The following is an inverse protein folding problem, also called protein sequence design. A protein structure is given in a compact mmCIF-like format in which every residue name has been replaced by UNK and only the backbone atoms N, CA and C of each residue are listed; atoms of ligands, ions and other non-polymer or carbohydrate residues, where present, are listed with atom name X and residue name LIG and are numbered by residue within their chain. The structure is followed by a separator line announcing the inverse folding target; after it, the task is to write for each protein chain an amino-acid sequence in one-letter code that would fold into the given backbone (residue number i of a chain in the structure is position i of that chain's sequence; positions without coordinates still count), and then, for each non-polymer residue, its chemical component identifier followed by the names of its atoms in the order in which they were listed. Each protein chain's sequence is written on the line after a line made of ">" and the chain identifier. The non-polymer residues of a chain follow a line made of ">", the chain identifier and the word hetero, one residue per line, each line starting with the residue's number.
data_IF_648561272388
#
_entry.id   IF_648561272388
#
_cell.length_a   1.000
_cell.length_b   1.000
_cell.length_c   1.000
_cell.angle_alpha   90.00
_cell.angle_beta   90.00
_cell.angle_gamma   90.00
#
_symmetry.space_group_name_H-M   'P 1'
#
loop_
_entity.id
_entity.type
_entity.pdbx_description
1 polymer ?
#
# COMPACT_ATOMS: atom_id res chain seq x y z
N UNK A 1 22.45 -12.84 -5.61
CA UNK A 1 23.30 -13.78 -5.18
C UNK A 1 22.80 -14.07 -3.78
N UNK A 2 21.83 -12.97 -3.04
CA UNK A 2 21.79 -13.27 -1.67
C UNK A 2 20.19 -14.24 -1.43
N UNK A 3 19.30 -14.13 -1.84
CA UNK A 3 18.32 -15.31 -1.69
C UNK A 3 18.87 -16.55 -2.02
N UNK A 4 19.41 -16.98 -2.86
CA UNK A 4 19.74 -18.54 -3.56
C UNK A 4 20.62 -18.95 -2.35
N UNK A 5 21.51 -17.76 -1.21
CA UNK A 5 22.55 -18.23 -0.10
C UNK A 5 21.77 -18.46 0.91
N UNK A 6 20.68 -17.41 0.86
CA UNK A 6 19.64 -17.70 1.90
C UNK A 6 19.04 -19.37 2.09
N UNK A 7 18.46 -19.82 0.66
CA UNK A 7 17.71 -20.97 0.15
C UNK A 7 18.89 -22.04 0.87
N UNK A 8 20.33 -21.91 0.56
CA UNK A 8 21.28 -22.92 1.08
C UNK A 8 21.26 -22.93 2.86
N UNK A 9 21.06 -21.65 3.37
CA UNK A 9 21.21 -21.72 4.70
C UNK A 9 19.98 -22.20 5.55
N UNK A 10 18.59 -21.54 4.83
CA UNK A 10 17.32 -22.12 5.97
C UNK A 10 16.43 -23.17 5.16
N UNK A 11 16.57 -23.57 3.83
CA UNK A 11 15.85 -24.22 2.91
C UNK A 11 14.28 -24.09 2.32
N UNK A 12 13.34 -24.82 2.38
CA UNK A 12 11.84 -23.90 2.51
C UNK A 12 11.36 -25.09 3.34
N UNK A 13 10.58 -24.47 4.33
CA UNK A 13 9.74 -24.81 5.38
C UNK A 13 8.28 -24.84 5.13
N UNK A 14 7.35 -26.06 5.39
CA UNK A 14 6.20 -25.17 5.46
C UNK A 14 5.84 -24.29 6.82
N UNK A 15 4.94 -23.21 5.92
CA UNK A 15 4.83 -21.74 6.73
C UNK A 15 5.42 -20.39 7.13
N UNK A 16 6.80 -21.02 6.36
CA UNK A 16 7.77 -19.89 5.90
C UNK A 16 7.45 -18.68 5.21
N UNK A 17 7.43 -17.55 5.66
CA UNK A 17 7.43 -16.45 4.83
C UNK A 17 8.30 -15.71 4.82
N UNK A 18 8.27 -14.57 4.07
CA UNK A 18 9.03 -13.73 3.47
C UNK A 18 8.58 -11.98 4.40
N UNK A 19 8.94 -11.55 5.01
CA UNK A 19 8.55 -9.82 5.08
C UNK A 19 9.67 -9.00 4.90
N UNK A 20 9.83 -8.03 3.93
CA UNK A 20 10.68 -6.86 3.83
C UNK A 20 9.71 -5.48 3.01
N UNK A 21 10.75 -5.04 3.03
CA UNK A 21 10.28 -3.66 2.49
C UNK A 21 9.62 -3.76 1.24
N UNK A 22 9.22 -2.60 0.48
CA UNK A 22 8.94 -2.76 -0.83
C UNK A 22 9.97 -2.22 -1.96
N UNK A 23 10.46 -2.85 -2.61
CA UNK A 23 11.59 -2.90 -3.57
C UNK A 23 10.66 -3.69 -4.77
N UNK A 24 11.26 -2.35 -5.93
CA UNK A 24 10.92 -2.92 -7.03
C UNK A 24 11.66 -4.07 -7.45
N UNK A 25 11.60 -5.60 -8.10
CA UNK A 25 11.77 -6.60 -8.26
C UNK A 25 11.85 -7.74 -7.54
N UNK A 26 11.72 -7.39 -6.07
CA UNK A 26 11.66 -8.08 -5.23
C UNK A 26 11.15 -9.17 -5.13
N UNK A 27 9.55 -9.00 -5.06
CA UNK A 27 8.21 -10.21 -5.30
C UNK A 27 8.75 -11.05 -6.21
N UNK A 28 9.50 -10.46 -7.73
CA UNK A 28 9.49 -11.64 -8.82
C UNK A 28 11.03 -12.16 -8.30
N UNK A 29 12.05 -11.98 -8.03
CA UNK A 29 13.38 -12.62 -7.37
C UNK A 29 12.96 -13.30 -6.13
N UNK A 30 12.06 -13.24 -4.99
CA UNK A 30 11.44 -14.12 -4.39
C UNK A 30 10.77 -15.58 -4.93
N UNK A 31 9.94 -15.16 -5.82
CA UNK A 31 9.13 -16.42 -6.46
C UNK A 31 9.93 -16.88 -7.22
N UNK A 32 10.93 -16.70 -7.46
CA UNK A 32 11.93 -17.28 -8.92
C UNK A 32 13.13 -18.47 -8.05
N UNK A 33 13.17 -17.66 -6.51
CA UNK A 33 14.03 -18.86 -5.27
C UNK A 33 13.04 -19.71 -4.93
N UNK A 34 11.95 -18.97 -4.29
CA UNK A 34 11.08 -19.74 -3.08
C UNK A 34 9.49 -19.84 -3.85
N UNK A 35 9.13 -20.35 -5.30
CA UNK A 35 7.91 -20.23 -5.33
C UNK A 35 6.65 -20.86 -4.86
N UNK A 36 6.86 -21.32 -3.47
CA UNK A 36 6.02 -21.93 -2.62
C UNK A 36 5.78 -21.14 -1.32
N UNK A 37 6.77 -20.32 -1.23
CA UNK A 37 6.63 -19.16 0.25
C UNK A 37 6.12 -17.85 -0.73
N UNK A 38 5.36 -17.34 0.48
CA UNK A 38 4.63 -16.43 0.48
C UNK A 38 5.47 -15.11 1.10
N UNK A 39 5.36 -14.02 -0.01
CA UNK A 39 6.26 -12.97 0.53
C UNK A 39 5.05 -11.83 1.19
N UNK A 40 5.37 -11.47 1.81
CA UNK A 40 4.33 -9.95 2.68
C UNK A 40 5.31 -8.86 2.80
N UNK A 41 4.16 -7.50 2.17
CA UNK A 41 4.86 -6.37 2.70
C UNK A 41 5.16 -6.31 4.04
N UNK A 42 6.23 -5.85 4.44
CA UNK A 42 6.39 -5.63 6.19
C UNK A 42 5.89 -4.30 6.37
N UNK A 43 4.38 -4.02 7.26
CA UNK A 43 3.62 -3.32 7.84
C UNK A 43 4.25 -1.81 8.09
N UNK A 44 5.71 -2.37 9.05
CA UNK A 44 6.34 -1.21 9.78
C UNK A 44 7.35 -0.85 8.50
N UNK A 45 8.03 -1.17 7.67
CA UNK A 45 8.46 -0.11 6.69
C UNK A 45 7.64 0.38 5.62
N UNK A 46 6.67 0.01 5.34
CA UNK A 46 5.33 0.40 4.74
C UNK A 46 4.63 1.80 5.40
N UNK A 47 4.72 1.48 6.64
CA UNK A 47 4.34 2.40 7.49
C UNK A 47 5.69 3.86 7.43
N UNK A 48 6.84 3.43 7.62
CA UNK A 48 8.19 4.32 7.46
C UNK A 48 8.14 4.84 6.42
N UNK A 49 7.58 4.20 5.36
CA UNK A 49 7.81 4.82 4.03
C UNK A 49 6.62 5.65 3.89
N UNK A 50 5.61 5.66 4.44
CA UNK A 50 4.01 6.72 4.24
C UNK A 50 4.13 7.81 5.05
N UNK A 51 4.73 7.64 6.32
CA UNK A 51 5.37 8.74 7.49
C UNK A 51 6.40 9.86 6.74
N UNK A 52 7.56 9.00 5.75
CA UNK A 52 8.11 10.00 5.24
C UNK A 52 7.31 10.84 4.27
N UNK A 53 6.40 10.22 3.15
CA UNK A 53 5.92 11.10 2.06
C UNK A 53 4.97 11.83 2.57
N UNK A 54 3.91 11.51 3.54
CA UNK A 54 2.70 11.69 3.84
C UNK A 54 2.29 12.33 5.36
N UNK A 55 1.67 12.84 5.85
CA UNK A 55 1.47 14.14 7.07
C UNK A 55 -0.09 13.84 7.47
N UNK A 56 -0.14 13.13 8.95
CA UNK A 56 -1.34 13.24 9.82
C UNK A 56 -1.26 11.94 9.88
N UNK A 57 -2.47 11.47 11.18
CA UNK A 57 -2.58 10.21 12.25
C UNK A 57 -3.53 9.17 11.63
N UNK A 58 -3.95 9.56 10.24
CA UNK A 58 -5.55 8.56 9.63
C UNK A 58 -5.10 7.97 8.79
N UNK A 59 -3.78 7.71 8.13
CA UNK A 59 -3.11 6.69 7.44
C UNK A 59 -2.56 5.62 8.49
N UNK A 60 -2.22 5.94 9.39
CA UNK A 60 -1.51 4.84 10.47
C UNK A 60 -3.19 3.94 10.56
N UNK A 61 -4.19 4.40 10.78
CA UNK A 61 -4.99 3.54 11.83
C UNK A 61 -5.57 2.77 10.70
N UNK A 62 -6.24 3.52 9.38
CA UNK A 62 -6.58 2.72 7.96
C UNK A 62 -5.56 1.73 7.64
N UNK A 63 -3.99 2.14 7.52
CA UNK A 63 -3.12 1.00 6.86
C UNK A 63 -2.46 -0.21 8.05
N UNK A 64 -3.12 0.09 9.07
CA UNK A 64 -3.01 -1.35 10.84
C UNK A 64 -4.54 -1.89 10.45
N UNK A 65 -5.08 -1.13 10.17
CA UNK A 65 -6.67 -1.67 9.95
C UNK A 65 -6.55 -2.92 8.50
N UNK A 66 -6.05 -2.48 7.57
CA UNK A 66 -5.59 -3.26 6.71
C UNK A 66 -4.96 -4.32 6.35
N UNK A 67 -3.74 -3.79 7.14
CA UNK A 67 -3.01 -5.01 7.23
C UNK A 67 -3.30 -6.23 8.12
N UNK A 68 -4.21 -5.84 9.24
CA UNK A 68 -4.87 -6.77 9.95
C UNK A 68 -6.59 -7.61 8.97
N UNK A 69 -6.56 -7.18 7.96
CA UNK A 69 -7.71 -7.83 7.28
C UNK A 69 -7.07 -9.01 7.03
N UNK A 70 -8.13 -10.22 6.82
CA UNK A 70 -8.41 -11.22 6.98
C UNK A 70 -9.06 -11.94 5.09
N UNK A 71 -9.86 -10.70 5.05
CA UNK A 71 -10.26 -10.69 3.60
C UNK A 71 -10.57 -9.57 3.00
N UNK A 72 -10.23 -9.96 1.45
CA UNK A 72 -10.75 -8.58 0.65
C UNK A 72 -11.50 -7.63 1.16
N UNK A 73 -12.58 -8.07 1.47
CA UNK A 73 -13.30 -6.89 1.59
C UNK A 73 -13.18 -6.29 2.68
N UNK A 74 -12.59 -6.57 3.78
CA UNK A 74 -12.08 -6.07 4.90
C UNK A 74 -11.01 -5.20 4.87
N UNK A 75 -10.02 -5.31 3.60
CA UNK A 75 -8.96 -4.77 3.79
C UNK A 75 -9.99 -3.27 2.53
N UNK A 76 -10.38 -3.76 1.79
CA UNK A 76 -10.82 -2.31 1.39
C UNK A 76 -12.25 -1.48 1.89
N UNK A 77 -12.65 -2.08 2.71
CA UNK A 77 -13.07 -1.45 3.67
C UNK A 77 -12.09 -0.69 4.65
N UNK A 78 -11.19 -1.26 4.83
CA UNK A 78 -10.62 -0.42 5.86
C UNK A 78 -9.63 0.36 4.98
N UNK A 79 -9.06 0.38 3.82
CA UNK A 79 -8.59 1.37 3.36
C UNK A 79 -9.48 2.54 2.62
N UNK A 80 -10.87 2.24 2.44
CA UNK A 80 -11.68 3.33 2.21
C UNK A 80 -12.35 3.97 3.59
N UNK A 81 -12.15 3.09 5.21
CA UNK A 81 -12.77 3.65 5.99
C UNK A 81 -12.44 5.45 6.00
N UNK A 82 -13.47 6.32 6.93
CA UNK A 82 -13.66 7.33 6.56
C UNK A 82 -13.50 8.11 5.08
N UNK A 83 -13.11 7.26 4.28
CA UNK A 83 -13.06 8.33 2.90
C UNK A 83 -14.51 8.09 2.88
N UNK A 84 -15.85 7.46 2.81
CA UNK A 84 -16.98 7.99 2.44
C UNK A 84 -17.90 8.92 2.53
N UNK A 85 -17.09 9.88 3.16
CA UNK A 85 -17.67 10.90 3.53
C UNK A 85 -17.17 12.34 2.57
N UNK A 86 -16.06 11.89 1.36
CA UNK A 86 -15.59 12.77 0.96
C UNK A 86 -16.16 13.10 -0.82
N UNK A 87 -16.32 13.62 -1.05
CA UNK A 87 -16.78 13.21 -2.85
C UNK A 87 -15.50 14.10 -3.23
N UNK A 88 -15.73 13.19 -5.04
CA UNK A 88 -14.50 13.72 -6.28
C UNK A 88 -15.21 14.46 -6.94
N UNK A 89 -15.10 15.97 -7.59
CA UNK A 89 -15.08 16.32 -8.58
C UNK A 89 -14.42 16.35 -9.39
N UNK A 90 -13.87 16.08 -10.20
CA UNK A 90 -12.86 15.77 -11.57
C UNK A 90 -13.05 17.67 -12.41
N UNK A 91 -11.66 18.09 -12.42
CA UNK A 91 -11.85 19.38 -13.32
C UNK A 91 -11.24 18.89 -14.83
N UNK A 92 -10.44 18.10 -14.71
CA UNK A 92 -9.78 17.64 -16.00
C UNK A 92 -8.75 16.12 -15.74
N UNK A 93 -8.05 15.44 -16.68
CA UNK A 93 -7.83 14.07 -16.68
C UNK A 93 -7.01 14.10 -15.15
N UNK A 94 -6.32 15.23 -14.82
CA UNK A 94 -4.91 15.21 -13.83
C UNK A 94 -5.40 15.58 -12.21
N UNK A 95 -6.43 16.79 -12.94
CA UNK A 95 -7.03 17.32 -11.57
C UNK A 95 -8.27 17.01 -11.19
N UNK A 96 -8.27 17.31 -9.49
CA UNK A 96 -9.59 16.68 -8.78
C UNK A 96 -9.77 17.00 -7.53
N UNK A 97 -10.77 17.87 -7.18
CA UNK A 97 -11.06 18.36 -5.71
C UNK A 97 -12.10 16.88 -4.93
N UNK A 98 -11.52 17.46 -3.83
CA UNK A 98 -12.12 16.17 -2.75
C UNK A 98 -12.64 17.02 -1.62
N UNK A 99 -14.30 16.87 -1.63
CA UNK A 99 -14.92 17.88 -0.58
C UNK A 99 -15.73 16.92 0.07
N UNK A 100 -15.01 17.19 1.45
CA UNK A 100 -15.59 16.36 2.87
C UNK A 100 -16.62 17.06 3.55
N UNK A 101 -17.13 17.69 4.87
CA UNK A 101 -18.20 18.03 5.70
C UNK A 101 -17.37 19.17 5.60
N UNK A 102 -16.33 19.60 5.94
CA UNK A 102 -16.14 20.62 6.51
C UNK A 102 -14.65 21.09 5.63
N UNK A 103 -14.22 20.38 5.03
CA UNK A 103 -12.96 20.50 4.22
C UNK A 103 -12.50 20.73 2.91
N UNK A 104 -11.96 21.64 1.84
CA UNK A 104 -12.22 20.91 0.09
C UNK A 104 -10.45 20.95 0.05
N UNK A 105 -10.01 20.51 -0.55
CA UNK A 105 -8.48 19.41 -0.82
C UNK A 105 -8.60 19.40 -3.12
N UNK A 106 -7.82 19.92 -2.95
CA UNK A 106 -7.28 19.69 -4.31
C UNK A 106 -6.06 18.70 -4.85
N UNK A 107 -6.61 17.83 -5.65
CA UNK A 107 -5.58 17.04 -5.98
C UNK A 107 -4.88 16.68 -7.38
N UNK A 108 -3.43 17.00 -7.53
CA UNK A 108 -2.85 16.90 -8.45
C UNK A 108 -1.84 15.19 -8.97
N UNK A 109 -2.54 14.88 -9.82
CA UNK A 109 -2.56 13.39 -10.00
C UNK A 109 -0.94 13.37 -10.62
N UNK A 110 -0.92 14.02 -11.61
CA UNK A 110 0.88 14.08 -12.49
C UNK A 110 1.77 14.30 -11.00
N UNK A 111 1.61 15.55 -10.23
CA UNK A 111 2.85 15.74 -9.15
C UNK A 111 2.25 14.97 -7.59
N UNK A 112 1.43 14.15 -7.95
CA UNK A 112 1.07 13.47 -6.70
C UNK A 112 0.67 13.92 -5.60
N UNK A 113 0.26 15.33 -5.73
CA UNK A 113 -0.04 15.89 -4.46
C UNK A 113 -1.57 16.46 -4.12
N UNK A 114 -1.89 16.56 -3.11
CA UNK A 114 -2.75 16.72 -2.44
C UNK A 114 -2.75 17.96 -1.42
N UNK A 115 -3.73 18.97 -1.73
CA UNK A 115 -3.97 20.10 -0.78
C UNK A 115 -3.83 19.68 1.18
N UNK A 116 -4.38 18.31 0.99
CA UNK A 116 -4.52 17.41 2.00
C UNK A 116 -3.47 17.05 2.41
N UNK A 117 -2.58 16.58 1.97
CA UNK A 117 -1.20 15.58 1.58
C UNK A 117 -2.45 14.44 2.02
N UNK A 118 -3.29 13.78 2.37
CA UNK A 118 -4.10 12.49 2.46
C UNK A 118 -4.26 11.39 1.34
N UNK A 119 -4.22 12.16 -0.29
CA UNK A 119 -4.72 11.25 -1.45
C UNK A 119 -3.55 10.68 -1.89
N UNK A 120 -2.22 10.57 -1.61
CA UNK A 120 -1.17 9.95 -2.47
C UNK A 120 -1.10 8.71 -2.68
N UNK A 121 -2.37 7.71 -1.66
CA UNK A 121 -2.01 6.41 -1.59
C UNK A 121 -2.55 5.44 -2.69
N UNK A 122 -3.54 6.37 -3.67
CA UNK A 122 -4.14 5.95 -4.34
C UNK A 122 -3.19 5.12 -5.70
N UNK A 123 -2.08 5.24 -5.70
CA UNK A 123 -1.30 4.72 -6.33
C UNK A 123 -0.34 3.73 -5.77
N UNK A 124 -0.16 3.37 -4.69
CA UNK A 124 0.39 2.87 -3.56
C UNK A 124 -0.36 1.14 -3.29
N UNK A 125 -1.85 1.32 -3.70
CA UNK A 125 -2.76 0.30 -3.70
C UNK A 125 -3.29 -0.31 -4.92
N UNK A 126 -3.48 0.31 -6.17
CA UNK A 126 -3.35 -0.38 -7.33
C UNK A 126 -2.76 -0.85 -8.23
N UNK A 127 -1.56 -1.18 -7.84
CA UNK A 127 -0.80 -2.04 -8.43
C UNK A 127 0.05 -3.04 -7.96
N UNK A 128 -1.18 -3.72 -7.08
CA UNK A 128 -0.54 -5.02 -6.71
C UNK A 128 -1.84 -6.49 -6.47
N UNK A 129 -3.12 -5.88 -7.31
CA UNK A 129 -4.15 -6.18 -8.38
C UNK A 129 -4.14 -6.69 -9.53
N UNK A 130 -2.80 -7.03 -9.95
CA UNK A 130 -2.96 -7.84 -11.22
C UNK A 130 -2.51 -9.11 -10.43
N UNK A 131 -3.06 -9.61 -9.54
CA UNK A 131 -3.19 -11.60 -9.38
C UNK A 131 -4.40 -11.84 -8.90
N UNK A 132 -5.55 -11.59 -9.94
CA UNK A 132 -6.27 -12.91 -10.17
C UNK A 132 -6.42 -13.21 -11.25
#
# INVERSE_FOLDING_TARGET
>A
MVLHGLKTAIGESEGLVFSSDRQKGLDEAVQVVYPRVEHRECIAHLYGNFKKKFRGDCYRDNLWAAAKAYTPNVYETSIAKGLGQYEVLWSDEFSAEVIGPQSRFEVRLHETQCSCRLWQVKRCAMHSLQWQ
#
